data_IF_962163663672
#
_entry.id   IF_962163663672
#
_cell.length_a   1.000
_cell.length_b   1.000
_cell.length_c   1.000
_cell.angle_alpha   90.00
_cell.angle_beta   90.00
_cell.angle_gamma   90.00
#
_symmetry.space_group_name_H-M   'P 1'
#
loop_
_entity.id
_entity.type
_entity.pdbx_description
1 polymer ?
#
# COMPACT_ATOMS: atom_id res chain seq x y z
N UNK A 1 36.21 16.56 11.34
CA UNK A 1 35.45 15.57 10.34
C UNK A 1 34.14 15.40 10.07
N UNK A 2 33.22 15.44 11.32
CA UNK A 2 31.56 15.25 11.39
C UNK A 2 31.35 16.51 11.00
N UNK A 3 31.85 18.28 11.51
CA UNK A 3 31.60 18.81 10.64
C UNK A 3 31.77 19.45 9.18
N UNK A 4 32.74 19.10 9.22
CA UNK A 4 33.24 19.05 7.30
C UNK A 4 32.45 18.29 6.79
N UNK A 5 31.95 16.63 6.98
CA UNK A 5 30.70 16.42 6.68
C UNK A 5 29.80 16.77 6.21
N UNK A 6 29.00 17.45 7.51
CA UNK A 6 27.87 18.42 7.25
C UNK A 6 27.73 19.41 5.98
N UNK A 7 29.02 20.57 6.28
CA UNK A 7 29.03 21.65 5.82
C UNK A 7 29.28 21.08 4.19
N UNK A 8 29.94 20.11 3.81
CA UNK A 8 30.26 18.99 2.95
C UNK A 8 28.38 19.35 2.10
N UNK A 9 27.44 18.24 2.70
CA UNK A 9 26.55 17.65 2.38
C UNK A 9 25.67 18.92 2.63
N UNK A 10 25.99 19.79 3.15
CA UNK A 10 24.17 21.07 3.52
C UNK A 10 24.63 22.14 2.14
N UNK A 11 26.22 22.20 2.17
CA UNK A 11 26.44 23.28 0.93
C UNK A 11 27.02 22.76 -0.56
N UNK A 12 27.38 21.53 -0.46
CA UNK A 12 27.51 21.16 -1.70
C UNK A 12 26.79 19.89 -2.58
N UNK A 13 25.94 18.86 -1.85
CA UNK A 13 25.66 17.99 -2.36
C UNK A 13 23.97 17.63 -2.51
N UNK A 14 23.29 18.85 -1.22
CA UNK A 14 22.18 18.82 -0.69
C UNK A 14 21.45 20.07 -1.61
N UNK A 15 22.01 21.17 -1.88
CA UNK A 15 21.17 22.41 -2.73
C UNK A 15 20.87 22.15 -4.33
N UNK A 16 19.88 22.68 -4.85
CA UNK A 16 19.65 22.31 -6.05
C UNK A 16 20.24 22.41 -7.42
N UNK A 17 20.47 21.23 -7.99
CA UNK A 17 21.04 20.76 -8.84
C UNK A 17 21.30 21.64 -10.18
N UNK A 18 22.35 22.59 -10.07
CA UNK A 18 22.77 22.85 -11.43
C UNK A 18 23.54 22.03 -12.59
N UNK A 19 23.48 22.54 -14.16
CA UNK A 19 24.35 21.72 -14.78
C UNK A 19 25.73 22.17 -14.65
N UNK A 20 26.13 23.02 -13.94
CA UNK A 20 27.69 22.76 -13.37
C UNK A 20 28.15 21.77 -12.90
N UNK A 21 26.69 21.94 -11.55
CA UNK A 21 27.19 20.22 -10.91
C UNK A 21 27.03 19.02 -11.35
N UNK A 22 26.46 18.77 -12.33
CA UNK A 22 26.09 17.48 -12.78
C UNK A 22 27.44 17.43 -13.61
N UNK A 23 28.10 18.82 -14.27
CA UNK A 23 29.45 18.32 -15.31
C UNK A 23 31.05 18.69 -15.00
N UNK A 24 31.31 19.33 -13.61
CA UNK A 24 31.76 19.62 -13.63
C UNK A 24 32.49 19.15 -11.93
N UNK A 25 30.94 19.45 -10.94
CA UNK A 25 31.59 19.14 -9.69
C UNK A 25 31.39 17.59 -9.37
N UNK A 26 30.57 17.18 -9.16
CA UNK A 26 30.30 15.28 -9.13
C UNK A 26 31.06 14.43 -10.00
N UNK A 27 31.50 14.79 -11.65
CA UNK A 27 32.89 14.25 -12.22
C UNK A 27 33.86 15.09 -10.96
N UNK A 28 34.34 16.07 -10.77
CA UNK A 28 35.70 16.09 -9.80
C UNK A 28 35.71 15.54 -8.78
N UNK A 29 34.61 15.37 -7.77
CA UNK A 29 34.85 14.50 -6.38
C UNK A 29 35.37 12.58 -6.78
N UNK A 30 34.64 12.19 -7.88
CA UNK A 30 34.69 10.66 -8.36
C UNK A 30 36.03 11.37 -8.64
N UNK A 31 36.32 11.94 -9.50
CA UNK A 31 38.06 11.75 -9.64
C UNK A 31 39.31 11.74 -8.85
N UNK A 32 38.46 12.75 -8.05
CA UNK A 32 39.83 12.79 -6.73
C UNK A 32 39.49 11.58 -5.92
N UNK A 33 40.93 10.65 -6.14
CA UNK A 33 41.01 9.28 -5.12
C UNK A 33 40.74 9.14 -4.02
N UNK A 34 40.63 10.62 -3.36
CA UNK A 34 40.53 10.22 -1.81
C UNK A 34 39.24 10.86 -1.25
N UNK A 35 38.45 10.78 -1.94
CA UNK A 35 36.68 10.59 -0.92
C UNK A 35 36.07 9.82 -0.35
N UNK A 36 36.21 9.92 0.72
CA UNK A 36 36.45 8.95 1.94
C UNK A 36 34.89 8.45 2.31
N UNK A 37 34.16 7.59 1.20
CA UNK A 37 33.35 7.22 0.97
C UNK A 37 32.99 6.19 1.97
N UNK A 38 33.53 5.12 2.42
CA UNK A 38 32.53 4.79 3.31
C UNK A 38 32.62 5.51 4.99
N UNK A 39 33.16 6.35 4.88
CA UNK A 39 33.17 7.30 6.35
C UNK A 39 31.98 8.44 5.86
N UNK A 40 31.81 8.99 4.79
CA UNK A 40 30.65 9.63 4.17
C UNK A 40 29.22 8.24 4.28
N UNK A 41 29.42 7.07 3.90
CA UNK A 41 28.00 6.17 4.29
C UNK A 41 27.98 6.34 5.44
N UNK A 42 29.09 5.87 6.44
CA UNK A 42 28.71 5.71 8.50
C UNK A 42 28.16 7.28 8.52
N UNK A 43 28.35 8.19 8.12
CA UNK A 43 28.08 9.88 8.57
C UNK A 43 26.93 9.90 8.04
N UNK A 44 26.56 9.45 6.96
CA UNK A 44 25.08 9.42 5.99
C UNK A 44 24.03 8.96 7.26
N UNK A 45 24.27 7.69 7.35
CA UNK A 45 23.42 6.64 8.21
C UNK A 45 22.97 6.87 9.72
N UNK A 46 24.34 7.83 10.13
CA UNK A 46 24.37 7.88 11.77
C UNK A 46 23.23 9.69 11.74
N UNK A 47 22.65 10.00 10.34
CA UNK A 47 22.12 10.79 11.13
C UNK A 47 20.64 10.32 10.93
N UNK A 48 20.04 11.04 12.53
CA UNK A 48 18.81 10.40 12.72
C UNK A 48 17.87 11.59 12.15
N UNK A 49 16.42 11.14 11.80
CA UNK A 49 15.23 11.59 11.10
C UNK A 49 15.15 12.76 11.67
N UNK A 50 15.69 13.85 11.98
CA UNK A 50 15.20 15.52 12.54
C UNK A 50 14.87 16.13 11.64
N UNK A 51 14.26 17.14 11.66
CA UNK A 51 14.03 18.12 10.73
C UNK A 51 14.47 18.71 9.87
N UNK A 52 16.07 19.05 10.61
CA UNK A 52 17.21 19.82 10.34
C UNK A 52 18.22 18.81 9.43
N UNK A 53 17.73 17.55 9.63
CA UNK A 53 18.04 15.95 7.93
C UNK A 53 17.36 15.74 7.32
N UNK A 54 16.25 16.07 7.01
CA UNK A 54 15.04 16.22 6.76
C UNK A 54 15.18 17.50 5.47
N UNK A 55 15.42 18.12 5.51
CA UNK A 55 15.73 19.44 5.10
C UNK A 55 17.14 18.86 4.30
N UNK A 56 17.83 18.31 4.43
CA UNK A 56 19.30 18.13 3.68
C UNK A 56 19.14 16.54 2.93
N UNK A 57 17.77 16.22 2.84
CA UNK A 57 17.73 14.60 2.22
C UNK A 57 16.59 15.03 1.09
N UNK A 58 17.28 15.46 0.13
CA UNK A 58 16.28 15.84 -1.00
C UNK A 58 16.97 14.76 -2.56
N UNK A 59 16.14 15.21 -3.43
CA UNK A 59 16.49 14.33 -4.95
C UNK A 59 17.53 14.83 -5.48
N UNK A 60 18.04 16.09 -5.09
CA UNK A 60 19.86 16.46 -5.15
C UNK A 60 20.76 15.45 -4.62
N UNK A 61 20.50 15.40 -3.36
CA UNK A 61 21.57 14.69 -2.79
C UNK A 61 21.68 13.26 -2.95
N UNK A 62 20.12 12.72 -3.51
CA UNK A 62 20.14 10.93 -4.00
C UNK A 62 20.27 11.30 -5.44
N UNK A 63 20.92 11.94 -6.02
CA UNK A 63 21.14 11.91 -7.68
C UNK A 63 22.59 11.82 -7.21
N UNK A 64 23.37 12.86 -6.51
CA UNK A 64 24.79 13.16 -5.87
C UNK A 64 25.21 11.88 -5.68
N UNK A 65 24.51 11.23 -4.89
CA UNK A 65 24.71 9.85 -3.86
C UNK A 65 25.23 8.80 -5.28
N UNK A 66 23.58 8.49 -6.17
CA UNK A 66 23.79 7.26 -6.68
C UNK A 66 24.88 7.35 -8.03
N UNK A 67 25.24 9.26 -8.44
CA UNK A 67 26.50 9.58 -9.53
C UNK A 67 27.42 8.96 -9.01
N UNK A 68 27.91 9.24 -7.78
CA UNK A 68 29.16 9.52 -6.69
C UNK A 68 29.46 6.83 -6.69
N UNK A 69 27.94 6.51 -6.70
CA UNK A 69 27.75 4.98 -6.11
C UNK A 69 28.53 4.43 -7.76
N UNK A 70 28.15 4.92 -8.83
CA UNK A 70 29.25 4.27 -9.93
C UNK A 70 30.27 4.18 -10.26
N UNK A 71 31.01 4.77 -9.17
CA UNK A 71 32.74 4.73 -9.52
C UNK A 71 32.81 4.16 -7.93
N UNK A 72 32.06 4.18 -6.83
CA UNK A 72 32.91 3.36 -5.41
C UNK A 72 31.68 2.41 -4.61
N UNK A 73 30.59 2.40 -5.62
CA UNK A 73 29.92 0.92 -4.40
C UNK A 73 30.46 -0.32 -4.96
N UNK A 74 31.42 -0.68 -5.70
CA UNK A 74 31.84 -1.47 -5.97
C UNK A 74 32.97 -1.96 -4.52
N UNK A 75 33.62 -1.06 -4.24
CA UNK A 75 34.50 -0.63 -3.09
C UNK A 75 33.79 -0.83 -1.63
N UNK A 76 32.42 -1.00 -1.74
CA UNK A 76 31.68 -1.58 -0.13
C UNK A 76 31.54 -3.14 0.17
N UNK A 77 32.36 -3.51 0.47
CA UNK A 77 32.38 -5.11 1.25
C UNK A 77 31.99 -5.23 2.47
N UNK A 78 32.27 -4.66 3.52
CA UNK A 78 32.32 -4.96 5.10
C UNK A 78 30.31 -4.94 5.03
N UNK A 79 29.93 -5.49 6.02
CA UNK A 79 28.87 -6.05 6.18
C UNK A 79 28.34 -4.22 6.93
N UNK A 80 28.48 -3.84 7.74
CA UNK A 80 28.57 -2.53 8.55
C UNK A 80 28.37 -1.71 7.67
N UNK A 81 29.50 -1.82 6.33
CA UNK A 81 29.39 -0.85 5.25
C UNK A 81 28.52 -0.77 4.06
N UNK A 82 27.45 -2.03 4.04
CA UNK A 82 26.56 -2.47 3.41
C UNK A 82 24.87 -1.82 4.06
N UNK A 83 25.09 -2.08 5.47
CA UNK A 83 23.94 -1.70 6.23
C UNK A 83 24.03 -0.06 6.36
N UNK A 84 24.84 0.65 5.87
CA UNK A 84 24.93 1.86 6.51
C UNK A 84 24.42 2.83 4.68
N UNK A 85 25.16 1.93 4.05
CA UNK A 85 24.47 2.09 2.29
C UNK A 85 23.38 2.26 2.51
N UNK A 86 22.48 0.60 2.57
CA UNK A 86 20.80 0.51 2.73
C UNK A 86 20.31 1.27 3.39
N UNK A 87 20.34 1.84 4.41
CA UNK A 87 19.74 3.16 5.52
C UNK A 87 20.30 4.68 4.87
N UNK A 88 21.60 4.67 4.26
CA UNK A 88 21.51 6.31 3.80
C UNK A 88 20.44 6.12 2.73
N UNK A 89 20.82 5.12 1.85
CA UNK A 89 20.37 5.38 0.26
C UNK A 89 18.38 5.36 0.77
N UNK A 90 17.70 4.16 2.34
CA UNK A 90 16.33 4.37 2.12
C UNK A 90 16.15 5.60 2.50
N UNK A 91 16.56 6.44 3.55
CA UNK A 91 16.37 7.82 4.07
C UNK A 91 16.26 8.97 2.79
N UNK A 92 17.23 8.99 2.10
CA UNK A 92 17.45 9.88 1.22
C UNK A 92 16.26 9.96 0.05
N UNK A 93 15.86 8.70 -0.63
CA UNK A 93 15.24 7.98 -0.90
C UNK A 93 13.71 8.48 -0.29
N UNK A 94 13.47 8.04 0.88
CA UNK A 94 12.00 8.18 1.57
C UNK A 94 11.61 10.01 1.25
N UNK A 95 12.82 10.99 1.68
CA UNK A 95 12.45 11.89 1.92
C UNK A 95 12.05 12.93 0.88
N UNK A 96 12.92 12.09 -0.54
CA UNK A 96 12.90 12.59 -1.54
C UNK A 96 11.32 12.47 -2.53
N UNK A 97 10.80 11.00 -2.10
CA UNK A 97 9.56 10.69 -2.89
C UNK A 97 8.52 11.37 -1.91
N UNK A 98 8.93 11.27 -0.79
CA UNK A 98 7.55 11.85 0.07
C UNK A 98 7.73 13.55 -0.44
N UNK A 99 8.84 14.40 -0.66
CA UNK A 99 8.66 15.90 -0.63
C UNK A 99 7.69 15.68 -2.23
N UNK A 100 8.20 15.23 -3.09
CA UNK A 100 7.22 14.64 -4.92
C UNK A 100 5.90 14.20 -4.65
N UNK A 101 6.07 13.57 -3.88
CA UNK A 101 4.38 12.94 -3.20
C UNK A 101 3.31 14.29 -2.86
N UNK A 102 3.99 15.54 -1.96
CA UNK A 102 3.16 16.45 -1.10
C UNK A 102 3.09 17.25 -2.30
N UNK A 103 3.85 17.55 -3.32
CA UNK A 103 3.55 18.76 -4.19
C UNK A 103 2.52 17.75 -5.22
N UNK A 104 2.71 17.12 -5.27
CA UNK A 104 2.04 16.29 -6.43
C UNK A 104 -0.14 16.73 -5.80
N UNK A 105 0.74 16.23 -4.94
CA UNK A 105 -1.12 16.33 -3.47
C UNK A 105 -1.40 18.00 -3.41
N UNK A 106 -0.43 18.75 -3.41
CA UNK A 106 -1.25 20.27 -3.71
C UNK A 106 -1.42 20.86 -4.79
N UNK A 107 -0.95 20.19 -5.90
CA UNK A 107 -1.78 20.79 -6.90
C UNK A 107 -3.30 19.98 -7.71
N UNK A 108 -3.61 18.78 -6.87
CA UNK A 108 -4.60 19.06 -7.18
C UNK A 108 -5.81 18.98 -6.44
N UNK A 109 -5.94 19.88 -4.96
CA UNK A 109 -6.67 20.46 -4.79
C UNK A 109 -7.54 21.68 -5.21
N UNK A 110 -6.28 22.63 -6.57
CA UNK A 110 -7.30 23.36 -7.15
C UNK A 110 -7.29 22.84 -8.39
N UNK A 111 -7.81 21.75 -9.26
CA UNK A 111 -8.43 21.30 -10.30
C UNK A 111 -9.49 20.14 -9.73
N UNK A 112 -10.48 20.46 -8.76
CA UNK A 112 -12.00 19.52 -8.59
C UNK A 112 -12.30 19.74 -9.38
N UNK A 113 -12.26 19.39 -10.61
CA UNK A 113 -13.48 19.43 -11.99
C UNK A 113 -13.96 17.74 -12.44
N UNK A 114 -14.95 17.47 -11.63
CA UNK A 114 -14.91 16.03 -11.92
C UNK A 114 -15.57 15.38 -13.06
N UNK A 115 -14.24 14.01 -13.55
CA UNK A 115 -14.25 13.32 -14.28
C UNK A 115 -13.96 11.93 -13.84
N UNK A 116 -15.06 11.08 -13.46
CA UNK A 116 -14.69 9.55 -13.36
C UNK A 116 -14.13 8.48 -14.25
N UNK A 117 -13.00 8.95 -14.55
CA UNK A 117 -12.16 7.63 -14.85
C UNK A 117 -11.45 7.30 -14.65
N UNK A 118 -10.73 6.56 -13.52
CA UNK A 118 -9.67 6.02 -12.86
C UNK A 118 -8.58 4.89 -13.58
N UNK A 119 -8.25 5.29 -14.65
CA UNK A 119 -7.11 4.51 -15.51
C UNK A 119 -6.33 5.11 -16.60
N UNK A 120 -6.13 7.12 -15.82
CA UNK A 120 -5.80 8.08 -17.21
C UNK A 120 -5.51 8.90 -16.10
N UNK A 121 -4.57 9.42 -15.15
CA UNK A 121 -4.20 10.42 -14.29
C UNK A 121 -3.86 11.42 -15.60
N UNK A 122 -4.46 11.92 -16.16
CA UNK A 122 -4.65 13.40 -16.50
C UNK A 122 -3.48 13.87 -16.30
N UNK A 123 -2.35 14.06 -16.25
CA UNK A 123 -1.29 15.07 -15.98
C UNK A 123 -0.97 15.85 -16.73
N UNK A 124 -1.95 17.27 -16.36
CA UNK A 124 -1.45 18.73 -16.19
C UNK A 124 -0.44 19.38 -16.40
N UNK A 125 0.22 19.78 -17.42
CA UNK A 125 1.18 19.62 -17.90
C UNK A 125 2.21 20.97 -16.75
N UNK A 126 2.33 20.19 -15.65
CA UNK A 126 3.15 21.48 -14.56
C UNK A 126 4.74 21.38 -15.11
N UNK A 127 5.39 22.55 -15.31
CA UNK A 127 6.34 22.54 -15.27
C UNK A 127 7.04 21.39 -14.42
N UNK A 128 8.08 20.76 -15.55
CA UNK A 128 9.07 19.60 -14.37
C UNK A 128 10.24 20.23 -13.76
N UNK A 129 9.87 20.26 -12.50
CA UNK A 129 10.65 21.42 -11.93
C UNK A 129 12.10 20.57 -12.17
N UNK A 130 13.19 21.51 -11.17
CA UNK A 130 14.42 20.43 -11.25
C UNK A 130 14.74 19.58 -10.09
N UNK A 131 13.77 19.52 -9.42
CA UNK A 131 13.75 18.35 -8.26
C UNK A 131 13.06 17.68 -8.74
N UNK A 132 12.00 17.31 -9.23
CA UNK A 132 11.40 16.82 -10.21
C UNK A 132 11.82 15.45 -11.29
N UNK A 133 13.41 16.24 -11.92
CA UNK A 133 14.01 15.86 -12.87
C UNK A 133 15.20 15.00 -12.17
N UNK A 134 15.75 15.71 -11.14
CA UNK A 134 16.68 14.89 -10.58
C UNK A 134 15.91 13.61 -10.09
N UNK A 135 14.64 13.27 -9.04
CA UNK A 135 14.27 12.34 -8.80
C UNK A 135 14.21 11.10 -9.54
N UNK A 136 13.63 11.60 -11.21
CA UNK A 136 13.40 10.87 -12.16
C UNK A 136 14.50 10.39 -12.82
N UNK A 137 15.22 10.84 -12.90
CA UNK A 137 16.93 10.51 -13.13
C UNK A 137 17.60 9.97 -12.24
N UNK A 138 17.37 9.81 -10.55
CA UNK A 138 17.87 8.87 -9.82
C UNK A 138 17.35 7.94 -9.78
N UNK A 139 15.63 7.97 -10.01
CA UNK A 139 15.05 6.24 -10.21
C UNK A 139 15.34 5.90 -11.68
N UNK A 140 15.72 6.26 -12.22
CA UNK A 140 16.51 5.76 -13.95
C UNK A 140 17.96 5.06 -13.14
N UNK A 141 18.97 5.72 -12.45
CA UNK A 141 20.23 5.25 -12.08
C UNK A 141 20.10 3.61 -11.00
N UNK A 142 18.75 3.79 -10.44
CA UNK A 142 18.73 3.43 -9.53
C UNK A 142 18.08 1.75 -9.77
N UNK A 143 17.88 1.93 -11.07
CA UNK A 143 17.08 0.98 -11.98
C UNK A 143 18.07 0.07 -13.15
N UNK A 144 19.34 0.98 -13.20
CA UNK A 144 20.44 0.44 -13.81
C UNK A 144 20.60 -1.41 -12.87
N UNK A 145 20.62 -2.01 -14.17
CA UNK A 145 21.32 -3.59 -13.79
C UNK A 145 22.19 -3.80 -12.74
N UNK A 146 23.25 -2.83 -12.95
CA UNK A 146 24.51 -2.81 -12.14
C UNK A 146 24.19 -2.78 -10.66
N UNK A 147 23.49 -1.72 -10.66
CA UNK A 147 23.20 -1.09 -9.06
C UNK A 147 21.96 -1.91 -8.44
N UNK A 148 21.15 -2.48 -9.27
CA UNK A 148 19.80 -3.52 -8.96
C UNK A 148 20.65 -4.66 -8.45
N UNK A 149 21.31 -5.13 -8.88
CA UNK A 149 22.67 -6.39 -8.93
C UNK A 149 23.08 -6.60 -7.86
N UNK A 150 23.61 -5.08 -7.26
CA UNK A 150 24.46 -4.65 -6.23
C UNK A 150 23.74 -4.53 -4.78
N UNK A 151 22.16 -3.96 -4.99
CA UNK A 151 21.60 -4.31 -3.64
C UNK A 151 20.81 -5.61 -3.43
N UNK A 152 20.80 -6.24 -4.65
CA UNK A 152 20.22 -7.41 -4.24
C UNK A 152 21.66 -8.56 -3.87
N UNK A 153 22.72 -8.02 -3.97
CA UNK A 153 24.12 -9.08 -3.54
C UNK A 153 24.34 -8.29 -2.05
N UNK A 154 24.32 -7.23 -1.43
CA UNK A 154 23.68 -6.57 -0.04
C UNK A 154 22.96 -7.35 0.65
N UNK A 155 21.78 -7.36 0.14
CA UNK A 155 20.79 -7.96 0.71
C UNK A 155 20.92 -9.28 1.28
N UNK A 156 21.67 -9.69 0.50
CA UNK A 156 21.65 -11.78 0.16
C UNK A 156 22.37 -11.78 1.45
N UNK A 157 23.73 -11.18 1.47
CA UNK A 157 24.46 -11.07 2.61
C UNK A 157 24.25 -10.36 4.17
N UNK A 158 23.19 -9.34 4.31
CA UNK A 158 22.48 -9.05 5.02
C UNK A 158 21.10 -9.71 5.57
N UNK A 159 20.99 -11.40 5.78
CA UNK A 159 19.52 -11.37 5.80
C UNK A 159 19.51 -11.77 7.30
N UNK A 160 20.45 -11.44 8.02
CA UNK A 160 20.12 -11.59 9.46
C UNK A 160 19.97 -10.17 10.34
N UNK A 161 20.38 -8.71 9.12
CA UNK A 161 20.56 -7.80 9.93
C UNK A 161 18.71 -6.74 9.71
N UNK A 162 18.23 -7.46 10.54
CA UNK A 162 16.59 -6.50 11.12
C UNK A 162 16.80 -4.74 10.59
N UNK A 163 18.00 -3.96 10.91
CA UNK A 163 17.87 -2.79 10.30
C UNK A 163 18.02 -2.35 8.87
N UNK A 164 19.18 -3.39 8.35
CA UNK A 164 18.97 -4.07 6.84
C UNK A 164 17.87 -4.52 6.24
N UNK A 165 17.32 -5.23 6.41
CA UNK A 165 16.00 -5.46 6.15
C UNK A 165 15.26 -4.49 6.33
N UNK A 166 14.84 -3.79 6.93
CA UNK A 166 13.99 -2.63 7.43
C UNK A 166 14.62 -1.48 6.05
N UNK A 167 15.72 -0.87 5.96
CA UNK A 167 15.84 0.35 5.08
C UNK A 167 15.85 -0.42 3.78
N UNK A 168 16.16 -1.55 3.82
CA UNK A 168 15.61 -2.28 1.79
C UNK A 168 14.21 -1.90 1.95
N UNK A 169 13.35 -2.30 2.54
CA UNK A 169 11.54 -2.76 2.55
C UNK A 169 11.16 -0.89 2.42
N UNK A 170 11.81 0.16 3.19
CA UNK A 170 11.66 1.40 2.62
C UNK A 170 12.08 1.77 1.13
N UNK A 171 12.86 1.70 1.13
CA UNK A 171 13.65 1.80 -0.64
C UNK A 171 12.54 1.25 -1.51
N UNK A 172 12.03 -0.37 -1.36
CA UNK A 172 11.04 -0.65 -2.50
C UNK A 172 9.88 0.06 -1.68
N UNK A 173 9.54 0.58 -0.49
CA UNK A 173 7.88 1.26 -0.84
C UNK A 173 8.26 2.65 -1.17
N UNK A 174 9.33 3.44 -1.34
CA UNK A 174 9.35 4.39 -2.07
C UNK A 174 9.28 4.16 -3.69
N UNK A 175 9.80 3.20 -4.18
CA UNK A 175 9.84 3.05 -5.41
C UNK A 175 8.73 3.22 -5.59
N UNK A 176 7.52 1.69 -5.08
CA UNK A 176 6.14 1.57 -5.44
C UNK A 176 5.19 2.93 -5.44
N UNK A 177 5.57 3.73 -3.89
CA UNK A 177 4.90 5.24 -3.91
C UNK A 177 5.18 5.99 -5.36
N UNK A 178 6.68 6.19 -5.66
CA UNK A 178 7.26 6.76 -6.74
C UNK A 178 6.28 6.18 -8.26
N UNK A 179 6.51 4.75 -8.56
CA UNK A 179 6.10 4.32 -9.48
C UNK A 179 4.28 4.43 -9.56
N UNK A 180 3.69 4.63 -8.62
CA UNK A 180 2.04 4.98 -8.85
C UNK A 180 2.63 6.54 -9.05
N UNK A 181 2.87 7.59 -8.89
CA UNK A 181 2.56 9.31 -8.74
C UNK A 181 3.12 8.99 -10.31
N UNK A 182 4.63 8.80 -10.83
CA UNK A 182 4.72 8.64 -11.90
C UNK A 182 4.33 8.30 -13.46
N UNK A 183 3.28 7.42 -12.75
CA UNK A 183 3.24 6.07 -14.29
C UNK A 183 4.45 6.07 -14.96
N UNK A 184 5.40 5.65 -14.40
CA UNK A 184 6.67 5.37 -15.47
C UNK A 184 6.79 3.67 -14.71
N UNK A 185 6.61 2.57 -15.18
CA UNK A 185 6.47 1.00 -15.14
C UNK A 185 7.96 0.44 -14.70
N UNK A 186 8.72 1.33 -14.76
CA UNK A 186 10.29 0.97 -14.12
C UNK A 186 10.85 0.58 -12.64
N UNK A 187 9.82 0.92 -12.01
CA UNK A 187 10.13 1.01 -10.59
C UNK A 187 9.64 -0.48 -9.48
N UNK A 188 9.39 -1.68 -10.67
CA UNK A 188 9.03 -3.09 -10.42
C UNK A 188 10.64 -3.89 -10.73
N UNK A 189 11.24 -3.32 -10.88
CA UNK A 189 12.65 -4.45 -11.07
C UNK A 189 13.37 -4.85 -10.24
N UNK A 190 13.65 -4.30 -9.12
CA UNK A 190 14.17 -4.60 -8.18
C UNK A 190 13.06 -5.52 -7.05
N UNK A 191 12.02 -5.02 -7.15
CA UNK A 191 10.62 -5.96 -6.41
C UNK A 191 11.32 -7.39 -6.76
N UNK A 192 10.93 -7.69 -8.30
CA UNK A 192 11.48 -8.69 -9.29
C UNK A 192 12.05 -9.48 -8.68
N UNK A 193 13.95 -8.99 -8.76
CA UNK A 193 14.71 -9.46 -8.07
C UNK A 193 14.87 -9.96 -6.61
N UNK A 194 13.96 -9.04 -5.58
CA UNK A 194 13.96 -9.32 -4.82
C UNK A 194 12.85 -10.63 -4.11
N UNK A 195 11.93 -10.73 -5.29
CA UNK A 195 11.03 -12.35 -4.81
C UNK A 195 11.26 -13.22 -5.14
N UNK A 196 12.57 -13.30 -6.45
CA UNK A 196 13.17 -14.60 -6.18
C UNK A 196 14.29 -14.80 -4.75
N UNK A 197 14.08 -14.06 -3.94
CA UNK A 197 14.97 -14.56 -2.79
C UNK A 197 13.96 -14.93 -1.66
N UNK A 198 13.87 -15.86 -1.52
CA UNK A 198 13.13 -16.39 -0.52
C UNK A 198 13.87 -16.43 0.99
N UNK A 199 15.11 -16.10 0.79
CA UNK A 199 15.92 -15.79 2.31
C UNK A 199 15.23 -14.60 2.74
N UNK A 200 15.36 -13.35 2.45
CA UNK A 200 15.15 -12.28 2.21
C UNK A 200 13.67 -12.20 2.56
N UNK A 201 12.19 -12.97 2.05
CA UNK A 201 11.68 -12.71 1.88
C UNK A 201 11.08 -13.03 3.63
N UNK A 202 11.64 -14.60 4.00
CA UNK A 202 11.66 -14.91 5.67
C UNK A 202 11.84 -13.74 6.46
N UNK A 203 13.30 -13.25 6.13
CA UNK A 203 13.76 -11.97 6.73
C UNK A 203 12.81 -10.98 7.29
N UNK A 204 12.26 -10.40 5.76
CA UNK A 204 11.04 -9.76 6.24
C UNK A 204 9.76 -9.91 7.45
N UNK A 205 9.44 -11.43 7.24
CA UNK A 205 8.49 -11.82 8.17
C UNK A 205 9.05 -11.77 8.97
N UNK A 206 10.39 -12.50 9.74
CA UNK A 206 10.57 -12.55 10.90
C UNK A 206 10.80 -10.96 11.42
N UNK A 207 11.04 -9.92 10.79
CA UNK A 207 11.22 -8.58 11.37
C UNK A 207 9.87 -8.02 11.64
N UNK A 208 8.60 -8.58 11.24
CA UNK A 208 7.30 -7.92 11.37
C UNK A 208 6.85 -8.67 12.59
N UNK A 209 7.03 -9.84 12.84
CA UNK A 209 6.88 -11.15 14.23
C UNK A 209 7.90 -10.21 15.51
N UNK A 210 8.58 -10.19 14.90
CA UNK A 210 9.91 -9.28 16.12
C UNK A 210 9.27 -8.32 16.57
N UNK A 211 8.75 -7.47 15.35
CA UNK A 211 8.10 -5.91 16.17
C UNK A 211 6.56 -6.29 17.16
N UNK A 212 5.87 -7.25 16.42
CA UNK A 212 4.86 -7.35 17.38
C UNK A 212 4.79 -8.17 18.58
N UNK A 213 6.35 -9.19 18.78
CA UNK A 213 6.68 -9.51 20.00
C UNK A 213 6.97 -8.61 20.99
N UNK A 214 8.08 -7.59 20.65
CA UNK A 214 8.64 -6.52 21.46
C UNK A 214 7.61 -5.62 21.83
N UNK A 215 6.20 -5.24 21.38
CA UNK A 215 5.08 -4.40 22.00
C UNK A 215 4.06 -5.07 23.12
N UNK A 216 4.14 -6.82 23.06
CA UNK A 216 3.89 -6.98 24.35
C UNK A 216 2.02 -7.02 24.20
N UNK A 217 1.81 -6.91 22.68
CA UNK A 217 0.26 -6.51 22.36
C UNK A 217 -0.21 -7.01 21.15
N UNK A 218 -1.64 -7.06 20.94
CA UNK A 218 -1.68 -7.54 19.70
C UNK A 218 -1.17 -7.79 18.48
N UNK A 219 -0.79 -7.92 18.00
CA UNK A 219 -0.34 -7.96 15.92
C UNK A 219 -0.67 -6.60 15.90
N UNK A 220 -2.41 -6.63 15.73
CA UNK A 220 -2.72 -5.17 15.36
C UNK A 220 -2.20 -3.57 16.13
N UNK A 221 -1.98 -4.07 17.42
CA UNK A 221 -1.77 -2.76 17.88
C UNK A 221 -0.43 -2.30 17.49
N UNK A 222 0.49 -3.68 17.47
CA UNK A 222 1.64 -3.46 17.17
C UNK A 222 2.24 -2.74 16.12
N UNK A 223 1.31 -2.96 14.88
CA UNK A 223 1.33 -2.56 13.27
C UNK A 223 1.18 -1.21 13.40
N UNK A 224 0.08 -0.92 13.84
CA UNK A 224 -0.62 0.16 14.29
C UNK A 224 0.40 1.85 14.84
N UNK A 225 0.98 1.08 16.26
CA UNK A 225 1.75 1.75 16.95
C UNK A 225 2.76 2.28 16.46
N UNK A 226 3.36 1.28 15.55
CA UNK A 226 4.62 1.57 14.84
C UNK A 226 4.47 1.80 13.08
N UNK A 227 4.03 2.27 12.46
CA UNK A 227 3.44 2.50 11.67
C UNK A 227 4.30 3.08 10.52
N UNK A 228 5.33 3.76 11.10
CA UNK A 228 6.45 3.99 9.84
C UNK A 228 7.50 2.74 9.27
N UNK A 229 7.28 1.97 10.79
CA UNK A 229 8.16 0.43 10.38
C UNK A 229 7.87 -0.85 9.61
N UNK A 230 6.20 -0.83 10.26
CA UNK A 230 5.45 -1.87 9.94
C UNK A 230 4.72 -1.64 8.43
N UNK A 231 4.33 -0.47 8.07
CA UNK A 231 4.05 -0.39 6.69
C UNK A 231 5.02 -0.45 5.81
N UNK A 232 5.75 -0.54 5.73
CA UNK A 232 6.73 -0.76 4.33
C UNK A 232 7.44 -2.38 4.32
N UNK A 233 7.70 -2.70 5.83
CA UNK A 233 7.78 -3.97 6.11
C UNK A 233 6.64 -5.22 5.28
N UNK A 234 5.74 -4.88 5.59
CA UNK A 234 4.45 -5.27 5.60
C UNK A 234 3.78 -5.08 4.17
N UNK A 235 4.22 -4.35 3.45
CA UNK A 235 3.73 -3.58 1.71
C UNK A 235 4.45 -4.41 0.82
N UNK A 236 5.70 -4.42 1.32
CA UNK A 236 6.82 -5.03 0.62
C UNK A 236 6.71 -6.36 0.85
N UNK A 237 6.54 -7.50 2.23
CA UNK A 237 6.34 -8.60 2.02
C UNK A 237 5.44 -8.93 1.12
N UNK A 238 3.70 -8.65 1.67
CA UNK A 238 2.70 -9.02 0.93
C UNK A 238 2.81 -9.12 -0.44
N UNK A 239 3.62 -7.85 -1.27
CA UNK A 239 4.05 -7.39 -2.91
C UNK A 239 4.93 -8.67 -3.44
N UNK A 240 6.04 -8.97 -2.45
CA UNK A 240 7.09 -9.91 -2.71
C UNK A 240 6.60 -11.51 -2.73
N UNK A 241 5.74 -12.03 -1.64
CA UNK A 241 5.36 -13.10 -1.53
C UNK A 241 3.97 -13.18 -2.84
N UNK A 242 3.15 -12.64 -3.17
CA UNK A 242 2.06 -12.43 -4.07
C UNK A 242 2.62 -12.75 -5.25
N UNK A 243 4.07 -12.31 -5.75
CA UNK A 243 4.36 -12.44 -6.80
C UNK A 243 5.09 -13.49 -6.63
N UNK A 244 5.86 -14.22 -5.79
CA UNK A 244 6.50 -14.98 -5.80
C UNK A 244 5.34 -16.17 -5.73
N UNK A 245 4.25 -16.33 -5.52
CA UNK A 245 3.59 -17.29 -5.39
C UNK A 245 2.79 -17.62 -6.79
N UNK A 246 2.50 -16.11 -7.11
CA UNK A 246 1.81 -16.25 -8.86
C UNK A 246 2.88 -16.98 -10.03
N UNK A 247 4.42 -17.02 -9.40
CA UNK A 247 5.18 -17.58 -10.22
C UNK A 247 4.95 -19.38 -10.14
N UNK A 248 4.49 -19.76 -8.74
CA UNK A 248 4.35 -21.18 -8.76
C UNK A 248 3.16 -22.04 -8.81
N UNK A 249 3.64 -23.19 -9.06
CA UNK A 249 2.86 -24.20 -9.61
C UNK A 249 1.67 -24.71 -8.45
N UNK A 250 1.09 -25.55 -7.99
CA UNK A 250 0.71 -25.90 -6.66
C UNK A 250 1.56 -27.00 -6.02
N UNK A 251 2.39 -27.98 -7.04
CA UNK A 251 3.44 -28.81 -6.02
C UNK A 251 4.43 -27.82 -5.39
N UNK A 252 4.51 -26.95 -6.45
CA UNK A 252 6.09 -26.27 -6.11
C UNK A 252 5.69 -25.43 -4.47
N UNK A 253 3.88 -24.81 -4.58
CA UNK A 253 3.33 -24.45 -3.13
C UNK A 253 3.81 -25.03 -2.09
N UNK A 254 3.34 -25.98 -2.47
CA UNK A 254 3.17 -27.36 -1.48
C UNK A 254 4.46 -27.65 -0.78
N UNK A 255 5.34 -27.68 -2.17
CA UNK A 255 6.89 -28.22 -1.67
C UNK A 255 7.81 -27.13 -0.85
N UNK A 256 7.24 -26.38 -0.56
CA UNK A 256 7.72 -25.17 0.91
C UNK A 256 8.68 -26.04 1.74
N UNK A 257 10.05 -25.83 2.21
CA UNK A 257 10.84 -26.10 2.90
C UNK A 257 11.76 -27.33 2.81
N UNK A 258 11.55 -27.56 1.62
CA UNK A 258 13.24 -28.37 1.27
C UNK A 258 14.67 -27.44 1.29
N UNK A 259 15.29 -27.81 1.29
CA UNK A 259 17.04 -27.41 1.92
C UNK A 259 17.28 -25.68 0.46
N UNK A 260 16.63 -26.52 -0.50
CA UNK A 260 16.50 -25.30 -2.14
C UNK A 260 15.35 -25.07 -2.89
N UNK A 261 14.19 -24.68 -1.44
CA UNK A 261 12.67 -24.86 -2.21
C UNK A 261 12.61 -23.32 -2.67
N UNK A 262 11.75 -23.24 -3.42
CA UNK A 262 11.50 -21.58 -4.90
C UNK A 262 10.27 -20.96 -3.96
N UNK A 263 9.76 -21.66 -2.85
CA UNK A 263 8.33 -21.45 -1.89
C UNK A 263 9.84 -21.04 -0.55
N UNK A 264 9.22 -19.75 -0.15
CA UNK A 264 9.73 -19.27 1.28
C UNK A 264 9.21 -20.09 2.56
N UNK A 265 8.18 -20.81 2.37
CA UNK A 265 7.18 -20.95 3.55
C UNK A 265 6.80 -21.83 3.62
N UNK A 266 6.74 -22.93 4.04
CA UNK A 266 5.91 -23.84 4.40
C UNK A 266 4.50 -24.08 4.52
N UNK A 267 3.21 -25.17 4.43
CA UNK A 267 2.16 -24.77 4.47
C UNK A 267 1.54 -24.30 6.18
N UNK A 268 2.20 -25.17 6.89
CA UNK A 268 1.96 -24.23 8.58
C UNK A 268 1.93 -22.68 8.85
N UNK A 269 3.21 -22.42 8.11
CA UNK A 269 3.75 -21.19 7.85
C UNK A 269 2.51 -20.22 7.37
N UNK A 270 2.30 -20.35 6.23
CA UNK A 270 1.36 -20.13 5.45
C UNK A 270 0.10 -19.33 6.56
N UNK A 271 -0.51 -20.98 6.69
CA UNK A 271 -1.33 -20.47 7.55
C UNK A 271 -1.47 -19.52 8.72
N UNK A 272 -0.40 -19.47 9.17
CA UNK A 272 -0.10 -18.61 10.50
C UNK A 272 0.27 -17.74 9.89
N UNK A 273 0.79 -17.20 8.63
CA UNK A 273 0.75 -15.43 7.88
C UNK A 273 -0.47 -15.14 7.95
N UNK A 274 -1.41 -15.71 7.49
CA UNK A 274 -2.90 -15.79 7.31
C UNK A 274 -3.42 -15.36 8.19
N UNK A 275 -3.30 -16.35 9.45
CA UNK A 275 -4.16 -15.86 10.75
C UNK A 275 -2.99 -14.41 11.69
N UNK A 276 -2.45 -14.06 11.09
CA UNK A 276 -1.18 -13.15 11.58
C UNK A 276 -2.13 -11.79 11.17
N UNK A 277 -2.01 -11.59 9.02
CA UNK A 277 -2.71 -11.42 8.22
C UNK A 277 -4.19 -11.00 8.53
N UNK A 278 -5.01 -11.58 9.43
CA UNK A 278 -6.17 -11.36 9.62
C UNK A 278 -6.52 -9.85 9.74
N UNK A 279 -7.04 -9.04 8.85
CA UNK A 279 -7.62 -7.71 8.43
C UNK A 279 -7.88 -6.63 9.63
N UNK A 280 -7.85 -7.34 11.00
CA UNK A 280 -8.11 -6.62 12.14
C UNK A 280 -6.91 -5.17 12.00
N UNK A 281 -5.61 -5.72 12.17
CA UNK A 281 -5.22 -4.30 12.12
C UNK A 281 -5.53 -3.28 11.21
N UNK A 282 -5.77 -3.36 9.83
CA UNK A 282 -5.92 -2.44 9.21
C UNK A 282 -6.69 -1.59 9.06
N UNK A 283 -8.21 -2.78 9.65
CA UNK A 283 -9.97 -2.16 10.00
C UNK A 283 -9.53 -0.93 11.32
N UNK A 284 -8.44 -1.09 12.29
CA UNK A 284 -8.85 0.15 13.30
C UNK A 284 -7.20 0.74 13.55
N UNK A 285 -6.66 1.31 12.90
CA UNK A 285 -5.97 2.04 13.39
C UNK A 285 -5.81 3.56 14.25
N UNK A 286 -7.17 3.87 14.55
CA UNK A 286 -7.65 4.73 15.51
C UNK A 286 -7.71 3.94 17.12
N UNK A 287 -6.79 3.23 17.24
CA UNK A 287 -6.87 3.04 18.78
C UNK A 287 -5.81 3.88 20.04
N UNK A 288 -6.57 5.67 19.96
CA UNK A 288 -6.29 6.49 20.25
C UNK A 288 -5.97 7.73 19.54
N UNK A 289 -6.33 8.98 20.54
CA UNK A 289 -6.39 10.21 20.28
C UNK A 289 -4.92 10.76 19.65
N UNK A 290 -4.52 10.89 18.29
CA UNK A 290 -3.11 11.72 18.08
C UNK A 290 -3.35 12.76 16.72
N UNK A 291 -2.64 14.00 17.18
CA UNK A 291 -3.36 15.13 16.69
C UNK A 291 -3.24 15.10 14.76
N UNK A 292 -4.63 15.59 14.37
CA UNK A 292 -5.03 15.70 13.07
C UNK A 292 -4.37 16.74 12.32
N UNK A 293 -3.65 17.10 10.93
CA UNK A 293 -3.86 18.02 10.43
C UNK A 293 -2.96 17.51 8.93
N UNK A 294 -2.01 16.90 8.97
CA UNK A 294 -0.63 16.69 7.41
C UNK A 294 -0.76 15.25 7.64
N UNK A 295 -0.80 14.64 8.62
CA UNK A 295 -1.03 13.26 8.67
C UNK A 295 -1.59 12.29 8.22
N UNK A 296 -3.10 12.82 7.71
CA UNK A 296 -4.33 11.81 7.64
C UNK A 296 -4.54 11.31 6.34
N UNK A 297 -3.95 12.00 5.32
CA UNK A 297 -3.97 12.16 3.86
C UNK A 297 -2.62 11.19 3.48
N UNK A 298 -1.64 11.10 4.45
CA UNK A 298 -0.79 10.09 4.27
C UNK A 298 -0.87 9.00 4.77
N UNK A 299 -1.56 8.47 5.76
CA UNK A 299 -2.25 7.73 6.83
C UNK A 299 -3.34 7.06 5.88
N UNK A 300 -4.24 7.78 5.43
CA UNK A 300 -4.48 7.25 4.39
C UNK A 300 -4.69 6.60 3.20
N UNK A 301 -3.58 7.28 2.49
CA UNK A 301 -3.14 6.64 0.84
C UNK A 301 -2.19 5.76 1.58
N UNK A 302 -1.29 5.38 2.61
CA UNK A 302 -0.26 4.36 2.88
C UNK A 302 -1.12 3.36 3.17
N UNK A 303 -2.44 3.50 3.89
CA UNK A 303 -3.07 2.48 4.69
C UNK A 303 -3.89 1.63 3.58
N UNK A 304 -4.46 2.38 2.70
CA UNK A 304 -5.15 1.97 1.42
C UNK A 304 -3.98 1.01 0.90
N UNK A 305 -2.90 1.46 0.56
CA UNK A 305 -1.87 0.45 -0.61
C UNK A 305 -1.88 -0.60 0.10
N UNK A 306 -1.38 -0.86 1.43
CA UNK A 306 -1.17 -2.00 2.49
C UNK A 306 -2.55 -2.72 2.42
N UNK A 307 -3.63 -2.61 2.67
CA UNK A 307 -4.91 -3.11 2.18
C UNK A 307 -5.12 -3.86 1.13
N UNK A 308 -4.78 -3.01 0.21
CA UNK A 308 -5.11 -3.72 -1.43
C UNK A 308 -3.62 -4.73 -1.77
N UNK A 309 -2.53 -4.66 -1.57
CA UNK A 309 -1.44 -5.39 -1.36
C UNK A 309 -1.79 -7.14 -0.65
N UNK A 310 -2.17 -6.68 0.94
CA UNK A 310 -3.05 -7.19 1.87
C UNK A 310 -3.94 -8.09 1.32
N UNK A 311 -4.94 -8.01 0.92
CA UNK A 311 -6.03 -8.21 0.36
C UNK A 311 -5.59 -9.10 -1.10
N UNK A 312 -4.80 -8.91 -2.23
CA UNK A 312 -4.22 -9.52 -3.13
C UNK A 312 -2.90 -10.56 -2.95
N UNK A 313 -2.68 -10.72 -1.68
CA UNK A 313 -2.08 -11.58 -1.28
C UNK A 313 -3.13 -12.93 -1.01
N UNK A 314 -3.84 -12.08 0.17
CA UNK A 314 -5.11 -13.20 1.03
C UNK A 314 -6.14 -14.13 -0.52
N UNK A 315 -6.71 -13.06 -1.28
CA UNK A 315 -7.03 -13.73 -2.42
C UNK A 315 -6.42 -14.84 -3.06
N UNK A 316 -4.92 -14.83 -2.90
CA UNK A 316 -4.29 -15.59 -3.73
C UNK A 316 -4.12 -17.06 -3.35
N UNK A 317 -3.63 -16.89 -1.78
CA UNK A 317 -3.43 -18.30 -0.98
C UNK A 317 -4.92 -18.76 -0.87
N UNK A 318 -6.27 -18.15 -0.71
CA UNK A 318 -7.34 -18.32 -0.42
C UNK A 318 -7.84 -19.48 -1.73
N UNK A 319 -7.70 -18.73 -3.28
CA UNK A 319 -7.70 -19.54 -4.56
C UNK A 319 -7.26 -20.80 -4.51
N UNK A 320 -5.79 -20.92 -4.03
CA UNK A 320 -5.12 -22.08 -3.92
C UNK A 320 -5.97 -22.83 -2.70
N UNK A 321 -6.04 -22.64 -1.51
CA UNK A 321 -6.84 -23.70 -0.74
C UNK A 321 -8.08 -23.84 -0.82
N UNK A 322 -8.81 -23.49 -1.79
CA UNK A 322 -9.93 -24.12 -2.31
C UNK A 322 -9.55 -25.34 -3.35
N UNK A 323 -8.94 -25.22 -4.03
CA UNK A 323 -8.12 -26.05 -4.78
C UNK A 323 -7.40 -27.41 -3.83
N UNK A 324 -6.51 -27.14 -3.05
CA UNK A 324 -5.16 -28.04 -2.41
C UNK A 324 -5.75 -27.86 -0.85
N UNK A 325 -6.72 -27.26 -0.26
CA UNK A 325 -8.00 -27.92 1.19
C UNK A 325 -6.37 -27.62 2.19
N UNK A 326 -5.60 -27.23 2.19
CA UNK A 326 -4.87 -26.82 2.98
C UNK A 326 -5.09 -26.12 4.67
N UNK A 327 -5.97 -25.11 4.39
CA UNK A 327 -6.05 -24.49 5.92
C UNK A 327 -7.27 -25.34 6.63
N UNK A 328 -7.58 -25.70 8.24
CA UNK A 328 -8.47 -26.23 8.61
C UNK A 328 -9.77 -25.68 8.78
N UNK A 329 -10.63 -25.91 9.01
CA UNK A 329 -12.40 -25.56 8.67
C UNK A 329 -12.22 -24.72 9.26
N UNK A 330 -13.26 -23.50 9.01
CA UNK A 330 -13.41 -22.14 9.56
C UNK A 330 -12.12 -21.40 9.71
N UNK A 331 -11.03 -21.28 8.91
CA UNK A 331 -9.86 -20.50 9.06
C UNK A 331 -9.82 -19.60 8.59
N UNK A 332 -10.76 -19.05 7.62
CA UNK A 332 -11.16 -18.19 6.40
C UNK A 332 -12.23 -17.48 7.60
N UNK A 333 -13.09 -17.74 7.78
CA UNK A 333 -14.50 -16.87 8.65
C UNK A 333 -14.20 -16.29 10.12
N UNK A 334 -14.67 -14.85 9.64
CA UNK A 334 -14.23 -13.84 10.61
C UNK A 334 -15.50 -14.64 12.03
N UNK A 335 -15.28 -15.10 12.98
CA UNK A 335 -16.63 -15.34 13.88
C UNK A 335 -17.34 -14.10 14.44
N UNK A 336 -17.37 -13.18 14.12
CA UNK A 336 -18.31 -12.31 14.30
C UNK A 336 -18.22 -10.44 13.58
N UNK A 337 -18.33 -11.28 12.45
CA UNK A 337 -18.79 -9.98 11.76
C UNK A 337 -20.55 -9.45 11.64
N UNK A 338 -20.53 -8.53 12.12
CA UNK A 338 -21.98 -7.89 12.30
C UNK A 338 -22.19 -6.56 11.10
N UNK A 339 -22.45 -6.71 10.59
CA UNK A 339 -23.02 -5.62 9.65
C UNK A 339 -24.59 -5.40 9.78
N UNK A 340 -24.60 -4.54 10.38
CA UNK A 340 -26.10 -4.38 10.48
C UNK A 340 -27.06 -3.46 9.75
N UNK A 341 -27.35 -3.68 8.64
CA UNK A 341 -27.75 -3.40 7.47
C UNK A 341 -29.37 -2.70 7.95
N UNK A 342 -29.09 -1.55 8.49
CA UNK A 342 -30.43 -0.73 9.14
C UNK A 342 -29.62 0.69 8.83
N UNK A 343 -30.21 1.55 7.68
CA UNK A 343 -30.24 2.47 6.96
C UNK A 343 -29.77 2.39 5.49
N UNK A 344 -30.70 3.96 4.91
CA UNK A 344 -30.82 4.16 3.44
C UNK A 344 -29.11 4.26 2.84
N UNK A 345 -27.91 4.47 4.17
CA UNK A 345 -26.24 4.80 3.55
C UNK A 345 -26.25 3.43 3.37
N UNK A 346 -25.94 2.20 4.16
CA UNK A 346 -25.35 1.18 3.87
C UNK A 346 -25.57 0.84 1.94
N UNK A 347 -26.69 0.92 1.80
CA UNK A 347 -26.95 0.41 0.71
C UNK A 347 -26.64 1.19 -0.31
N UNK A 348 -26.83 2.52 -0.44
CA UNK A 348 -26.11 3.68 -1.62
C UNK A 348 -24.57 3.24 -1.51
N UNK A 349 -24.00 3.17 -0.33
CA UNK A 349 -22.84 2.57 -0.44
C UNK A 349 -22.02 0.89 -0.79
N UNK A 350 -23.03 0.14 -0.67
CA UNK A 350 -22.79 -1.10 -1.45
C UNK A 350 -22.87 -1.31 -2.83
N UNK A 351 -24.41 -0.19 -3.60
CA UNK A 351 -24.90 0.05 -4.35
C UNK A 351 -23.80 1.08 -5.49
N UNK A 352 -23.02 1.99 -4.73
CA UNK A 352 -22.01 3.07 -5.28
C UNK A 352 -20.89 2.43 -5.10
N UNK A 353 -19.79 2.64 -6.09
CA UNK A 353 -18.40 2.31 -6.07
C UNK A 353 -17.59 3.72 -5.39
N UNK A 354 -18.55 3.92 -4.41
CA UNK A 354 -17.48 4.70 -3.21
C UNK A 354 -15.92 4.59 -2.73
N UNK A 355 -15.65 4.24 -3.81
CA UNK A 355 -13.89 3.78 -3.67
C UNK A 355 -13.06 4.84 -2.72
N UNK A 356 -13.33 5.64 -3.31
CA UNK A 356 -12.17 6.76 -2.37
C UNK A 356 -12.73 7.62 -0.96
N UNK A 357 -14.26 7.43 -0.47
CA UNK A 357 -14.29 8.13 0.95
C UNK A 357 -14.70 6.95 1.86
N UNK A 358 -14.11 6.39 2.06
CA UNK A 358 -14.40 4.43 2.79
C UNK A 358 -13.08 4.67 3.41
N UNK A 359 -12.37 6.00 3.42
CA UNK A 359 -10.86 5.84 3.80
C UNK A 359 -10.51 7.10 4.65
N UNK A 360 -10.96 8.09 4.25
CA UNK A 360 -11.12 9.60 4.41
C UNK A 360 -11.72 9.90 5.49
N UNK A 361 -12.29 9.39 6.57
CA UNK A 361 -13.18 9.87 7.82
C UNK A 361 -12.43 9.98 8.99
N UNK A 362 -11.63 10.34 9.74
CA UNK A 362 -12.05 11.49 10.96
C UNK A 362 -11.96 12.70 10.58
N UNK A 363 -13.59 12.58 10.59
CA UNK A 363 -14.01 13.86 10.73
C UNK A 363 -13.64 14.50 11.74
N UNK A 364 -13.15 15.66 12.19
CA UNK A 364 -13.10 15.79 13.58
C UNK A 364 -14.34 15.62 14.24
N UNK A 365 -14.82 15.16 15.61
CA UNK A 365 -16.16 14.69 16.37
C UNK A 365 -16.52 16.67 16.89
N UNK A 366 -17.14 17.19 15.95
CA UNK A 366 -17.95 18.76 16.03
C UNK A 366 -17.84 18.40 17.52
N UNK A 367 -17.13 19.24 18.14
CA UNK A 367 -17.43 19.55 19.81
C UNK A 367 -19.10 20.16 20.03
N UNK A 368 -19.68 19.13 20.79
CA UNK A 368 -21.31 19.02 21.13
C UNK A 368 -21.55 20.24 21.92
N UNK A 369 -21.96 21.31 20.82
CA UNK A 369 -22.69 22.66 21.44
C UNK A 369 -24.07 22.55 20.94
N UNK A 370 -24.99 21.96 21.77
CA UNK A 370 -26.51 21.67 21.23
C UNK A 370 -26.62 22.87 20.06
N UNK A 371 -27.33 22.26 19.22
CA UNK A 371 -28.78 23.16 18.20
C UNK A 371 -27.95 22.99 16.73
N UNK A 372 -27.00 21.93 16.38
CA UNK A 372 -26.60 22.59 14.78
C UNK A 372 -27.21 20.70 14.50
N UNK A 373 -27.77 20.54 13.37
CA UNK A 373 -28.39 19.38 12.37
C UNK A 373 -26.95 19.11 12.09
N UNK A 374 -26.91 17.73 11.34
CA UNK A 374 -25.53 17.24 10.86
C UNK A 374 -25.42 17.62 10.12
N UNK A 375 -24.35 17.95 9.47
CA UNK A 375 -24.34 18.40 8.11
C UNK A 375 -23.70 17.62 7.27
N UNK A 376 -25.46 17.47 5.73
CA UNK A 376 -25.55 16.54 4.95
C UNK A 376 -24.68 16.74 4.06
N UNK A 377 -23.56 15.49 3.50
CA UNK A 377 -22.78 15.63 2.76
C UNK A 377 -23.55 15.92 1.30
N UNK A 378 -23.11 16.70 0.51
CA UNK A 378 -23.48 16.82 -1.02
C UNK A 378 -24.19 15.66 -1.84
N UNK A 379 -23.96 14.52 -1.13
CA UNK A 379 -24.72 13.61 -1.84
C UNK A 379 -26.17 12.57 -0.63
N UNK A 380 -26.19 13.48 0.26
CA UNK A 380 -27.66 13.48 0.68
C UNK A 380 -27.57 12.01 1.54
N UNK A 381 -26.17 11.07 2.16
CA UNK A 381 -26.33 10.17 2.63
C UNK A 381 -25.79 10.42 4.20
N UNK A 382 -26.54 10.04 5.19
CA UNK A 382 -26.15 9.76 6.66
C UNK A 382 -24.55 9.62 6.64
N UNK A 383 -23.99 10.51 7.08
CA UNK A 383 -22.50 9.96 7.92
C UNK A 383 -22.56 8.86 8.51
N UNK A 384 -21.83 7.80 7.61
CA UNK A 384 -21.66 6.14 8.34
C UNK A 384 -20.63 6.18 9.22
N UNK A 385 -20.50 5.10 10.32
CA UNK A 385 -19.62 4.80 11.06
C UNK A 385 -18.37 4.34 10.48
N UNK A 386 -17.26 4.75 10.61
CA UNK A 386 -15.79 4.08 10.25
C UNK A 386 -15.97 2.14 10.40
N UNK A 387 -16.47 1.73 11.92
CA UNK A 387 -16.54 0.45 11.69
C UNK A 387 -17.82 0.18 10.08
N UNK A 388 -19.05 0.42 9.88
CA UNK A 388 -19.88 -0.28 9.21
C UNK A 388 -18.75 0.50 7.80
N UNK A 389 -18.23 1.06 6.95
CA UNK A 389 -17.58 1.53 6.32
C UNK A 389 -16.57 0.63 6.04
N UNK A 390 -15.92 -0.07 7.08
CA UNK A 390 -15.15 -0.95 7.02
C UNK A 390 -15.49 -2.45 7.07
N UNK A 391 -16.72 -2.92 7.63
CA UNK A 391 -16.96 -4.13 7.22
C UNK A 391 -17.62 -3.81 5.73
N UNK A 392 -18.28 -2.62 5.08
CA UNK A 392 -18.41 -2.95 3.68
C UNK A 392 -17.29 -3.08 2.39
N UNK A 393 -16.11 -2.27 3.16
CA UNK A 393 -15.14 -2.84 2.14
C UNK A 393 -14.26 -4.58 2.54
N UNK A 394 -14.82 -5.05 3.65
CA UNK A 394 -14.72 -6.19 3.74
C UNK A 394 -15.26 -7.25 2.88
N UNK A 395 -16.50 -6.61 3.05
CA UNK A 395 -17.35 -7.48 2.42
C UNK A 395 -17.64 -7.28 1.04
N UNK A 396 -16.66 -6.24 0.41
CA UNK A 396 -16.87 -6.25 -1.21
C UNK A 396 -15.11 -7.21 -1.44
N UNK A 397 -14.51 -6.60 -0.95
CA UNK A 397 -13.01 -6.92 -0.95
C UNK A 397 -12.70 -8.34 -0.86
N UNK A 398 -13.19 -9.16 0.10
CA UNK A 398 -12.44 -10.52 0.69
C UNK A 398 -13.99 -11.09 1.00
N UNK A 399 -15.01 -11.57 0.19
CA UNK A 399 -16.51 -11.85 0.66
C UNK A 399 -16.47 -13.30 1.67
N UNK A 400 -15.22 -14.28 1.38
CA UNK A 400 -14.66 -15.44 1.64
C UNK A 400 -14.82 -15.41 3.25
N UNK A 401 -14.35 -14.00 3.88
CA UNK A 401 -14.24 -14.12 5.31
C UNK A 401 -15.56 -14.29 5.79
N UNK A 402 -16.46 -14.67 5.09
CA UNK A 402 -18.17 -14.14 5.84
C UNK A 402 -18.68 -15.36 5.45
N UNK A 403 -19.40 -15.73 6.59
CA UNK A 403 -20.05 -17.16 6.34
C UNK A 403 -21.00 -16.79 5.40
N UNK A 404 -21.31 -17.55 4.51
CA UNK A 404 -22.03 -18.06 3.53
C UNK A 404 -23.91 -17.63 3.86
N UNK A 405 -23.96 -17.90 5.12
CA UNK A 405 -25.53 -17.79 6.08
C UNK A 405 -25.64 -16.37 5.80
N UNK A 406 -25.01 -15.98 6.62
CA UNK A 406 -24.46 -14.30 6.99
C UNK A 406 -24.54 -13.19 5.20
N UNK A 407 -23.63 -14.16 4.49
CA UNK A 407 -23.91 -13.39 3.14
C UNK A 407 -25.27 -13.44 2.35
N UNK A 408 -25.72 -14.47 2.71
CA UNK A 408 -27.07 -14.89 2.00
C UNK A 408 -28.23 -13.67 2.57
N UNK A 409 -28.31 -13.65 3.87
CA UNK A 409 -29.20 -12.54 4.91
C UNK A 409 -28.66 -11.57 4.47
N UNK A 410 -28.05 -10.88 4.07
CA UNK A 410 -27.25 -9.41 3.61
C UNK A 410 -27.96 -9.55 2.31
N UNK A 411 -27.67 -10.16 1.59
CA UNK A 411 -27.82 -10.20 -0.05
C UNK A 411 -29.70 -10.05 0.25
N UNK A 412 -30.53 -11.07 0.89
CA UNK A 412 -31.93 -10.54 1.11
C UNK A 412 -32.09 -9.50 1.42
N UNK A 413 -31.37 -9.10 2.28
CA UNK A 413 -32.07 -7.92 2.89
C UNK A 413 -31.74 -5.96 1.57
N UNK A 414 -30.83 -6.47 0.79
CA UNK A 414 -29.98 -5.48 -0.09
C UNK A 414 -31.45 -5.60 -0.89
N UNK A 415 -31.93 -7.15 -1.51
CA UNK A 415 -32.66 -7.27 -2.65
C UNK A 415 -33.96 -6.59 -1.77
N UNK A 416 -34.37 -6.50 -0.51
CA UNK A 416 -35.54 -6.33 -0.17
C UNK A 416 -36.12 -4.96 0.25
N UNK A 417 -34.25 -3.91 -0.05
CA UNK A 417 -34.74 -2.29 0.33
C UNK A 417 -34.73 -2.03 -1.67
N UNK A 418 -34.28 -2.54 -2.40
CA UNK A 418 -34.15 -2.24 -3.31
C UNK A 418 -35.65 -2.76 -4.29
N UNK A 419 -36.39 -3.91 -3.94
CA UNK A 419 -38.15 -3.93 -4.17
C UNK A 419 -38.56 -2.37 -3.72
N UNK A 420 -38.41 -1.82 -2.37
CA UNK A 420 -39.29 -1.00 -1.84
C UNK A 420 -38.47 0.56 -2.42
N UNK A 421 -37.35 0.68 -2.40
CA UNK A 421 -37.15 1.57 -3.95
C UNK A 421 -38.02 2.10 -4.98
N UNK A 422 -37.78 0.42 -5.92
CA UNK A 422 -38.35 0.50 -7.30
C UNK A 422 -40.25 0.46 -7.27
N UNK A 423 -40.51 0.06 -6.09
CA UNK A 423 -41.89 0.55 -5.49
C UNK A 423 -42.70 1.89 -4.97
N UNK A 424 -41.67 3.17 -4.50
CA UNK A 424 -41.66 3.98 -4.52
C UNK A 424 -41.85 5.40 -5.68
N UNK A 425 -42.53 4.57 -7.00
CA UNK A 425 -43.22 5.57 -7.37
C UNK A 425 -44.35 6.07 -6.98
N UNK A 426 -44.51 7.78 -6.29
CA UNK A 426 -45.20 8.76 -5.44
C UNK A 426 -46.31 8.11 -5.63
N UNK A 427 -47.38 7.18 -6.41
CA UNK A 427 -48.76 7.24 -6.36
C UNK A 427 -49.14 5.78 -5.91
N UNK A 428 -48.35 4.61 -5.81
CA UNK A 428 -48.98 3.72 -4.95
C UNK A 428 -48.03 3.09 -4.11
N UNK A 429 -48.98 3.77 -2.61
CA UNK A 429 -48.35 3.18 -1.20
C UNK A 429 -49.00 1.83 -1.29
N UNK A 430 -48.55 0.79 -0.75
CA UNK A 430 -49.24 -0.44 -0.56
C UNK A 430 -49.79 -1.62 -1.26
N UNK A 431 -49.63 -1.16 -2.74
CA UNK A 431 -49.69 -2.36 -3.55
C UNK A 431 -48.31 -2.81 -4.24
N UNK A 432 -47.97 -3.98 -3.77
CA UNK A 432 -46.78 -5.20 -4.63
C UNK A 432 -47.12 -4.72 -6.10
N UNK A 433 -46.36 -4.06 -7.30
CA UNK A 433 -46.81 -4.34 -8.52
C UNK A 433 -46.96 -5.80 -8.72
N UNK A 434 -48.16 -6.25 -9.10
CA UNK A 434 -48.25 -7.67 -9.58
C UNK A 434 -48.70 -7.31 -11.16
N UNK A 435 -47.27 -7.62 -11.33
CA UNK A 435 -47.17 -8.40 -12.85
C UNK A 435 -48.24 -9.50 -13.35
N UNK A 436 -49.80 -9.36 -14.21
CA UNK A 436 -49.98 -10.40 -14.83
C UNK A 436 -50.05 -10.62 -15.97
N UNK A 437 -49.37 -11.99 -16.17
CA UNK A 437 -49.37 -12.56 -17.48
C UNK A 437 -50.12 -13.77 -17.78
N UNK A 438 -50.61 -13.61 -18.76
CA UNK A 438 -51.79 -15.08 -19.46
C UNK A 438 -50.55 -16.14 -20.15
N UNK A 439 -49.98 -17.00 -19.90
CA UNK A 439 -49.62 -17.83 -21.15
C UNK A 439 -49.96 -19.18 -21.38
N UNK A 440 -50.02 -19.83 -22.22
CA UNK A 440 -50.81 -21.34 -22.16
C UNK A 440 -49.66 -21.88 -21.91
N UNK A 441 -49.95 -23.02 -21.00
CA UNK A 441 -48.98 -24.11 -20.06
C UNK A 441 -48.38 -24.69 -21.59
N UNK A 442 -48.79 -24.78 -22.47
CA UNK A 442 -48.06 -25.66 -23.96
C UNK A 442 -47.20 -24.71 -24.36
N UNK A 443 -47.40 -23.78 -24.54
CA UNK A 443 -46.03 -22.85 -24.83
C UNK A 443 -45.49 -21.63 -24.11
N UNK A 444 -45.03 -22.41 -23.00
CA UNK A 444 -44.85 -21.50 -21.59
C UNK A 444 -43.73 -20.30 -22.14
N UNK A 445 -42.47 -21.10 -22.81
CA UNK A 445 -41.36 -20.68 -22.97
C UNK A 445 -41.53 -19.70 -24.31
N UNK A 446 -42.09 -19.46 -25.23
CA UNK A 446 -42.65 -18.82 -26.18
C UNK A 446 -43.35 -17.69 -25.54
N UNK A 447 -44.58 -18.02 -24.84
CA UNK A 447 -45.49 -16.95 -24.13
C UNK A 447 -45.31 -15.89 -23.21
N UNK A 448 -43.99 -17.14 -22.26
CA UNK A 448 -43.20 -15.84 -21.28
C UNK A 448 -42.71 -15.07 -21.97
N UNK A 449 -41.53 -15.09 -22.95
CA UNK A 449 -40.71 -14.85 -23.89
C UNK A 449 -41.77 -13.30 -24.14
N UNK A 450 -42.20 -13.49 -24.82
CA UNK A 450 -43.14 -12.55 -25.54
C UNK A 450 -44.23 -11.20 -24.39
N UNK A 451 -44.33 -11.89 -23.24
CA UNK A 451 -45.04 -11.37 -22.13
C UNK A 451 -43.86 -10.08 -21.08
N UNK A 452 -42.54 -10.97 -21.03
CA UNK A 452 -41.68 -10.58 -20.33
C UNK A 452 -40.50 -10.11 -20.95
N UNK A 453 -40.46 -9.66 -22.32
CA UNK A 453 -39.47 -8.97 -22.94
C UNK A 453 -39.71 -7.58 -23.17
N UNK A 454 -38.83 -7.02 -22.76
CA UNK A 454 -38.48 -5.19 -22.69
C UNK A 454 -38.98 -4.63 -23.94
N UNK A 455 -39.47 -5.32 -24.92
CA UNK A 455 -40.20 -4.43 -25.90
C UNK A 455 -41.34 -4.11 -25.84
N UNK A 456 -41.92 -4.98 -25.07
CA UNK A 456 -43.27 -5.05 -24.46
C UNK A 456 -43.56 -3.88 -22.51
#
# INVERSE_FOLDING_TARGET
>A
SVSVLYNFLRHILSPELTRSSKILLLPYIVTCKRFPYMKFLTYLSSLSSSEESNQLFGSSLLYSLLYIDRHYLDLVKNDETKSHYLKSLSQILNCSVRHFAEKRLEGQMESQSDSDDEENISVAMTEVTVEEDALRESVKILGDSRHLNKIAEFVDTLVDDHEAISATCHICNSLMVYGRLSSTGSSHLLLRILAERSKFIRGIWASVELLSRNLSSSFTSAIVRCADTSVPLLTTFCTLLSQKISTLHDEEFIAGHELNSSMPFNIGQIIEITLKNNYKPIIDPSGQNISETTMELERDTKWRHIFKVCVTLLRQIYNRDLRLSFCPPNHWEIPSFNLVMDKSANIFYLQHSVQDDLISLSAPAAESTSDQMPAMTDNGGIPMTAKQIRSIKILKEIPFTISFNSRVVMFQELLSVDKIRAQREPHRFFVEPLVHITVRRSHLYEDSFNKLSYEN
#
